data_IF_609657219313
#
_entry.id   IF_609657219313
#
_cell.length_a   1.000
_cell.length_b   1.000
_cell.length_c   1.000
_cell.angle_alpha   90.00
_cell.angle_beta   90.00
_cell.angle_gamma   90.00
#
_symmetry.space_group_name_H-M   'P 1'
#
loop_
_entity.id
_entity.type
_entity.pdbx_description
1 polymer ?
#
# COMPACT_ATOMS: atom_id res chain seq x y z
N UNK A 1 6.50 9.09 -21.48
CA UNK A 1 6.30 9.87 -20.17
C UNK A 1 5.42 10.10 -19.41
N UNK A 2 4.34 10.06 -19.31
CA UNK A 2 2.85 10.24 -18.95
C UNK A 2 2.83 9.10 -18.36
N UNK A 3 3.29 7.71 -18.54
CA UNK A 3 3.19 6.43 -17.64
C UNK A 3 4.14 6.44 -16.58
N UNK A 4 5.06 7.24 -16.63
CA UNK A 4 5.86 7.18 -15.60
C UNK A 4 5.56 7.89 -14.55
N UNK A 5 4.72 9.22 -14.91
CA UNK A 5 3.93 10.00 -13.73
C UNK A 5 2.95 9.26 -13.31
N UNK A 6 2.10 8.05 -14.01
CA UNK A 6 0.89 7.39 -13.40
C UNK A 6 1.35 6.70 -12.20
N UNK A 7 2.48 6.15 -13.07
CA UNK A 7 2.94 4.93 -12.30
C UNK A 7 3.63 5.53 -10.69
N UNK A 8 4.51 6.39 -10.86
CA UNK A 8 4.98 7.05 -9.41
C UNK A 8 4.14 7.68 -8.76
N UNK A 9 3.34 8.61 -9.39
CA UNK A 9 1.88 8.86 -8.39
C UNK A 9 1.42 7.46 -7.41
N UNK A 10 0.76 6.61 -8.15
CA UNK A 10 0.66 5.41 -7.81
C UNK A 10 1.33 4.74 -7.01
N UNK A 11 2.24 4.61 -6.95
CA UNK A 11 3.44 4.32 -5.78
C UNK A 11 3.29 5.48 -4.50
N UNK A 12 3.40 6.65 -4.97
CA UNK A 12 3.21 7.23 -3.63
C UNK A 12 1.71 7.30 -2.90
N UNK A 13 0.50 7.06 -3.73
CA UNK A 13 -0.64 6.90 -3.08
C UNK A 13 -0.32 5.33 -2.28
N UNK A 14 0.04 4.80 -3.20
CA UNK A 14 0.01 3.25 -2.06
C UNK A 14 1.03 3.28 -0.73
N UNK A 15 2.18 4.36 -0.93
CA UNK A 15 2.98 4.40 -0.06
C UNK A 15 2.05 5.00 1.15
N UNK A 16 1.35 5.65 1.04
CA UNK A 16 0.31 6.65 2.09
C UNK A 16 -1.00 5.90 2.60
N UNK A 17 -1.50 5.08 1.73
CA UNK A 17 -2.16 4.12 1.97
C UNK A 17 -1.98 3.23 3.17
N UNK A 18 -0.34 2.54 2.82
CA UNK A 18 0.03 1.69 4.01
C UNK A 18 0.30 1.97 5.08
N UNK A 19 0.99 3.78 5.12
CA UNK A 19 1.53 4.16 6.40
C UNK A 19 -0.03 4.68 6.83
N UNK A 20 -0.83 5.24 6.29
CA UNK A 20 -2.30 5.19 7.18
C UNK A 20 -2.79 3.77 7.76
N UNK A 21 -3.04 2.60 6.85
CA UNK A 21 -3.21 1.24 7.47
C UNK A 21 -2.31 1.09 8.51
N UNK A 22 -1.17 1.02 8.45
CA UNK A 22 -0.21 1.08 9.76
C UNK A 22 -0.38 1.94 10.85
N UNK A 23 -0.50 2.88 10.78
CA UNK A 23 -0.94 3.65 11.74
C UNK A 23 -2.11 3.63 12.50
N UNK A 24 -3.29 3.15 11.36
CA UNK A 24 -4.09 2.78 12.38
C UNK A 24 -4.41 1.47 12.73
N UNK A 25 -3.47 0.33 12.41
CA UNK A 25 -2.82 -0.84 13.09
C UNK A 25 -2.55 -0.45 14.38
N UNK A 26 -1.38 0.21 14.54
CA UNK A 26 -1.28 1.30 15.46
C UNK A 26 -1.96 1.31 16.68
N UNK A 27 -2.59 2.20 16.03
CA UNK A 27 -3.41 3.02 17.15
C UNK A 27 -5.07 1.70 17.60
N UNK A 28 -5.02 0.92 17.00
CA UNK A 28 -6.16 -0.55 17.21
C UNK A 28 -5.24 -1.17 18.60
N UNK A 29 -4.14 -1.64 18.48
CA UNK A 29 -3.08 -2.50 19.40
C UNK A 29 -2.97 -1.66 20.36
N UNK A 30 -2.89 0.00 20.30
CA UNK A 30 -2.58 0.38 21.46
C UNK A 30 -1.01 0.62 22.18
N UNK A 31 -0.45 -0.12 21.34
CA UNK A 31 1.33 -0.25 21.27
C UNK A 31 2.10 0.27 20.19
N UNK A 32 3.25 0.76 19.69
CA UNK A 32 3.73 0.96 18.50
C UNK A 32 4.33 -0.71 18.23
N UNK A 33 4.37 -0.69 17.18
CA UNK A 33 4.33 -2.43 16.84
C UNK A 33 5.88 -2.86 16.44
N UNK A 34 6.40 -3.65 17.16
CA UNK A 34 7.89 -4.13 16.86
C UNK A 34 7.25 -4.44 15.93
N UNK A 35 8.88 -3.94 14.86
CA UNK A 35 9.40 -4.07 14.10
C UNK A 35 8.34 -3.39 13.12
N UNK A 36 7.82 -2.25 13.31
CA UNK A 36 7.32 -1.67 11.92
C UNK A 36 7.75 -1.23 10.65
N UNK A 37 8.86 -1.53 10.69
CA UNK A 37 9.29 -1.92 9.39
C UNK A 37 8.76 -3.19 8.43
N UNK A 38 8.82 -4.34 9.17
CA UNK A 38 8.38 -4.97 8.27
C UNK A 38 7.12 -5.03 8.30
N UNK A 39 6.09 -4.79 9.04
CA UNK A 39 4.61 -4.74 9.04
C UNK A 39 4.13 -3.36 7.93
N UNK A 40 5.06 -2.80 7.66
CA UNK A 40 4.67 -1.77 6.93
C UNK A 40 4.95 -2.21 5.11
N UNK A 41 5.96 -3.18 5.38
CA UNK A 41 6.58 -3.53 3.92
C UNK A 41 5.04 -4.86 3.37
N UNK A 42 4.96 -5.33 4.61
CA UNK A 42 3.82 -6.69 4.50
C UNK A 42 2.70 -5.81 3.94
N UNK A 43 2.31 -4.57 4.45
CA UNK A 43 1.24 -3.75 4.27
C UNK A 43 0.91 -3.73 2.85
N UNK A 44 2.40 -2.45 2.57
CA UNK A 44 2.44 -2.33 0.55
C UNK A 44 2.19 -3.27 -0.01
N UNK A 45 2.99 -4.22 0.41
CA UNK A 45 3.22 -5.44 -0.70
C UNK A 45 1.87 -6.11 -0.87
N UNK A 46 0.96 -6.10 0.01
CA UNK A 46 -0.30 -6.93 0.02
C UNK A 46 -1.22 -5.61 -0.86
N UNK A 47 -1.25 -4.46 -0.50
CA UNK A 47 -1.86 -3.65 -0.98
C UNK A 47 -1.33 -2.99 -2.71
N UNK A 48 -0.31 -3.36 -2.86
CA UNK A 48 0.32 -3.56 -4.04
C UNK A 48 -0.13 -4.16 -5.15
N UNK A 49 0.26 -6.04 -4.63
CA UNK A 49 -0.83 -7.15 -5.48
C UNK A 49 -1.68 -6.66 -5.65
N UNK A 50 -2.67 -6.17 -4.83
CA UNK A 50 -4.22 -5.96 -4.60
C UNK A 50 -4.55 -5.12 -6.46
N UNK A 51 -3.76 -4.19 -5.36
CA UNK A 51 -3.96 -2.66 -7.02
C UNK A 51 -3.55 -3.31 -8.54
N UNK A 52 -2.63 -4.25 -8.32
CA UNK A 52 -2.15 -4.86 -9.42
C UNK A 52 -3.00 -5.66 -10.18
N UNK A 53 -3.77 -6.52 -8.97
CA UNK A 53 -4.58 -7.58 -9.28
C UNK A 53 -5.62 -6.95 -9.88
N UNK A 54 -6.28 -5.75 -9.07
CA UNK A 54 -7.68 -4.89 -9.50
C UNK A 54 -7.47 -4.17 -11.07
N UNK A 55 -6.12 -3.49 -11.23
CA UNK A 55 -6.33 -3.10 -12.50
C UNK A 55 -6.44 -4.46 -13.36
N UNK A 56 -5.71 -5.69 -13.50
CA UNK A 56 -6.01 -6.90 -14.82
C UNK A 56 -7.15 -7.50 -14.56
N UNK A 57 -7.83 -7.38 -13.43
CA UNK A 57 -9.56 -7.56 -13.26
C UNK A 57 -10.50 -6.84 -13.83
N UNK A 58 -10.10 -5.41 -13.67
CA UNK A 58 -10.49 -4.24 -14.69
C UNK A 58 -10.55 -4.62 -16.14
N UNK A 59 -8.96 -4.27 -16.58
CA UNK A 59 -8.38 -4.59 -17.96
C UNK A 59 -9.19 -6.15 -18.40
N UNK A 60 -9.35 -7.39 -17.94
CA UNK A 60 -9.73 -8.51 -18.30
C UNK A 60 -10.84 -8.70 -18.65
N UNK A 61 -12.07 -7.99 -17.56
CA UNK A 61 -13.12 -8.03 -17.85
C UNK A 61 -13.91 -7.24 -18.65
#
# INVERSE_FOLDING_TARGET
MTEVVIYTLSAIALYFMADAALNLLESIHGEPIPHRNIVFFVIILSLALMWFQAIKMVLAG
#
